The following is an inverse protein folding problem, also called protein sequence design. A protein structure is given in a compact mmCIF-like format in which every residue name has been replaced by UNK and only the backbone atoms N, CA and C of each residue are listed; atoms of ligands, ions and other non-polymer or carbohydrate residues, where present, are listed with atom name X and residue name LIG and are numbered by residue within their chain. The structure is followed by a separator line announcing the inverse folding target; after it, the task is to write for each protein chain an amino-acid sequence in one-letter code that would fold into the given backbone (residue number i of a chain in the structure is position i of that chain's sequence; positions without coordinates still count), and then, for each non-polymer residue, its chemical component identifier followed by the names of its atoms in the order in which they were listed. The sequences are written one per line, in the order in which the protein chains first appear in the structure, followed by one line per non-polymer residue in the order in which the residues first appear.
data_IF_562098852529
#
_entry.id   IF_562098852529
#
_cell.length_a   1.000
_cell.length_b   1.000
_cell.length_c   1.000
_cell.angle_alpha   90.00
_cell.angle_beta   90.00
_cell.angle_gamma   90.00
#
_symmetry.space_group_name_H-M   'P 1'
#
loop_
_entity.id
_entity.type
_entity.pdbx_description
1 polymer ?
#
# COMPACT_ATOMS: atom_id res chain seq x y z
N UNK A 1 4.96 -20.83 9.12
CA UNK A 1 5.34 -20.21 10.27
C UNK A 1 5.74 -18.87 9.73
N UNK A 2 5.07 -17.44 9.72
CA UNK A 2 5.73 -16.63 9.13
C UNK A 2 4.43 -15.49 8.91
N UNK A 3 4.78 -14.24 10.27
CA UNK A 3 3.45 -13.50 10.02
C UNK A 3 3.75 -12.36 8.71
N UNK A 4 2.85 -12.48 7.42
CA UNK A 4 2.50 -11.50 6.26
C UNK A 4 3.48 -9.96 7.24
N UNK A 5 2.69 -9.67 7.49
CA UNK A 5 3.12 -7.96 8.31
C UNK A 5 4.48 -8.52 8.67
N UNK A 6 5.31 -8.94 9.00
CA UNK A 6 6.85 -9.26 9.09
C UNK A 6 7.72 -9.42 8.19
N UNK A 7 7.52 -10.39 6.64
CA UNK A 7 7.98 -10.31 5.43
C UNK A 7 7.94 -8.90 4.93
N UNK A 8 6.70 -8.38 4.86
CA UNK A 8 5.88 -7.41 4.43
C UNK A 8 7.09 -5.85 5.02
N UNK A 9 7.02 -5.54 6.57
CA UNK A 9 7.79 -4.82 7.15
C UNK A 9 9.04 -4.78 7.08
N UNK A 10 10.00 -5.93 6.80
CA UNK A 10 11.23 -6.03 6.63
C UNK A 10 11.68 -5.67 5.03
N UNK A 11 10.76 -6.01 3.93
CA UNK A 11 10.94 -5.13 2.67
C UNK A 11 10.76 -4.01 2.59
N UNK A 12 9.60 -3.32 3.00
CA UNK A 12 9.70 -2.33 3.30
C UNK A 12 10.63 -1.53 3.58
N UNK A 13 11.21 -1.74 4.61
CA UNK A 13 12.29 -1.05 5.63
C UNK A 13 14.05 -1.11 4.93
N UNK A 14 13.70 -2.10 3.73
CA UNK A 14 15.30 -3.00 3.21
C UNK A 14 15.31 -1.91 1.53
N UNK A 15 13.96 -1.35 1.25
CA UNK A 15 13.75 -1.49 -0.16
C UNK A 15 13.72 0.15 -0.55
N UNK A 16 13.84 1.33 0.45
CA UNK A 16 13.57 2.44 0.30
C UNK A 16 12.34 2.80 -0.12
N UNK A 17 12.30 4.12 -1.26
CA UNK A 17 11.68 4.58 -1.72
C UNK A 17 11.28 4.22 -2.85
N UNK A 18 10.17 3.54 -3.78
CA UNK A 18 10.23 3.69 -5.20
C UNK A 18 9.48 4.97 -6.13
N UNK A 19 9.76 4.84 -7.12
CA UNK A 19 9.53 6.18 -8.17
C UNK A 19 8.06 5.64 -8.64
N UNK A 20 7.87 4.67 -8.74
CA UNK A 20 6.29 3.66 -9.34
C UNK A 20 6.26 2.79 -8.30
N UNK A 21 5.24 2.97 -8.66
CA UNK A 21 4.22 1.39 -7.50
C UNK A 21 2.92 0.75 -8.37
N UNK A 22 2.40 -0.02 -8.97
CA UNK A 22 1.89 -0.61 -8.88
C UNK A 22 0.76 -1.64 -8.45
N UNK A 23 -0.59 -1.28 -8.45
CA UNK A 23 -1.50 -2.50 -7.22
C UNK A 23 -2.34 -2.72 -8.10
N UNK A 24 -2.25 -4.24 -7.96
CA UNK A 24 -3.49 -4.86 -9.38
C UNK A 24 -4.53 -5.06 -8.63
N UNK A 25 -5.55 -5.01 -9.42
CA UNK A 25 -7.62 -5.54 -8.64
C UNK A 25 -7.27 -7.02 -8.14
N UNK A 26 -6.13 -7.82 -9.07
CA UNK A 26 -5.85 -9.03 -8.29
C UNK A 26 -6.13 -9.47 -6.95
N UNK A 27 -5.81 -8.42 -6.13
CA UNK A 27 -5.30 -8.79 -4.61
C UNK A 27 -6.72 -8.96 -3.93
N UNK A 28 -7.02 -9.56 -3.14
CA UNK A 28 -7.94 -9.61 -1.88
C UNK A 28 -7.84 -7.94 -0.82
N UNK A 29 -9.16 -7.60 -1.44
CA UNK A 29 -9.43 -6.02 0.10
C UNK A 29 -8.93 -6.43 0.79
N UNK A 30 -8.76 -7.44 1.67
CA UNK A 30 -8.77 -7.48 3.26
C UNK A 30 -7.50 -7.49 3.46
N UNK A 31 -6.11 -8.04 2.46
CA UNK A 31 -5.45 -7.74 3.03
C UNK A 31 -4.67 -6.91 1.72
N UNK A 32 -5.03 -6.15 1.16
CA UNK A 32 -4.94 -4.73 0.65
C UNK A 32 -4.66 -3.62 1.60
N UNK A 33 -5.97 -3.91 2.65
CA UNK A 33 -6.22 -2.90 3.68
C UNK A 33 -5.03 -2.52 4.42
N UNK A 34 -4.39 -3.85 5.03
CA UNK A 34 -3.21 -3.97 6.16
C UNK A 34 -1.71 -3.32 5.47
N UNK A 35 -1.72 -3.61 3.52
CA UNK A 35 -0.56 -3.25 3.01
C UNK A 35 -0.19 -1.77 3.08
N UNK A 36 -1.52 -0.88 3.26
CA UNK A 36 -1.58 0.64 3.10
C UNK A 36 -0.66 1.30 4.12
N UNK A 37 -0.57 0.54 5.77
CA UNK A 37 0.11 0.80 6.20
C UNK A 37 2.01 0.90 5.90
N UNK A 38 2.41 -0.40 5.27
CA UNK A 38 3.77 -0.15 4.90
C UNK A 38 3.81 0.20 2.89
N UNK A 39 3.26 0.87 2.59
CA UNK A 39 2.89 1.42 1.39
C UNK A 39 3.38 2.96 1.60
N UNK A 40 2.60 3.44 2.62
CA UNK A 40 3.15 4.83 2.86
C UNK A 40 4.69 4.98 2.93
N UNK A 41 5.48 4.54 3.66
CA UNK A 41 6.76 4.22 3.87
C UNK A 41 7.86 3.65 2.75
N UNK A 42 7.75 3.18 1.48
CA UNK A 42 7.90 3.16 0.62
C UNK A 42 7.48 4.10 -0.39
N UNK A 43 6.80 4.87 -0.54
CA UNK A 43 6.20 6.03 -0.92
C UNK A 43 6.49 7.68 -0.76
N UNK A 44 7.06 8.51 -1.67
CA UNK A 44 7.24 9.87 -1.12
C UNK A 44 6.12 11.11 -2.14
N UNK A 45 6.46 12.12 -1.94
CA UNK A 45 5.42 13.01 -3.07
C UNK A 45 5.90 12.86 -4.53
N UNK A 46 6.95 12.14 -5.32
CA UNK A 46 7.34 12.03 -6.32
C UNK A 46 7.11 10.51 -6.73
N UNK A 47 6.98 9.32 -6.07
CA UNK A 47 6.17 8.31 -6.07
C UNK A 47 5.09 8.54 -7.29
N UNK A 48 4.98 8.03 -8.31
CA UNK A 48 3.66 7.29 -8.87
C UNK A 48 3.37 6.41 -8.63
N UNK A 49 1.81 6.42 -8.47
CA UNK A 49 1.13 5.24 -7.62
C UNK A 49 0.19 4.79 -8.81
N UNK A 50 -0.41 3.46 -9.64
CA UNK A 50 -1.24 3.20 -10.13
C UNK A 50 -2.39 1.80 -9.62
N UNK A 51 -3.73 2.11 -9.45
CA UNK A 51 -4.45 0.81 -9.16
C UNK A 51 -5.29 0.93 -9.72
N UNK A 52 -5.01 -0.29 -9.97
CA UNK A 52 -6.08 -1.29 -11.35
C UNK A 52 -7.57 -0.79 -10.62
N UNK A 53 -8.47 -0.84 -10.86
CA UNK A 53 -10.17 -0.83 -10.62
C UNK A 53 -10.42 -2.14 -11.40
N UNK A 54 -12.10 -2.86 -10.74
CA UNK A 54 -12.45 -4.10 -11.52
C UNK A 54 -12.89 -3.64 -13.06
N UNK A 55 -12.09 -3.95 -13.63
CA UNK A 55 -12.42 -3.54 -15.14
C UNK A 55 -11.65 -3.61 -15.95
N UNK A 56 -9.97 -4.11 -15.05
CA UNK A 56 -8.83 -3.47 -15.68
C UNK A 56 -8.57 -2.51 -15.86
N UNK A 57 -9.63 -0.73 -15.88
CA UNK A 57 -8.55 0.23 -15.58
C UNK A 57 -8.06 0.56 -14.80
N UNK A 58 -6.73 1.84 -14.77
CA UNK A 58 -5.78 1.83 -14.21
C UNK A 58 -5.76 3.33 -13.91
N UNK A 59 -5.60 3.71 -12.88
CA UNK A 59 -6.01 5.28 -11.94
C UNK A 59 -5.01 5.50 -11.01
N UNK A 60 -4.05 6.55 -11.23
CA UNK A 60 -3.25 7.20 -10.68
C UNK A 60 -3.77 7.68 -8.83
N UNK A 61 -3.66 7.21 -8.13
CA UNK A 61 -3.82 7.43 -6.93
C UNK A 61 -2.77 8.16 -6.06
N UNK A 62 -3.41 9.22 -5.58
CA UNK A 62 -2.42 10.72 -5.09
C UNK A 62 -1.61 10.06 -3.80
N UNK A 63 -0.85 10.49 -3.51
CA UNK A 63 0.06 10.02 -2.03
C UNK A 63 -1.31 10.87 -0.89
N UNK A 64 -1.31 11.64 -0.52
CA UNK A 64 -2.44 12.33 -0.09
C UNK A 64 -3.02 10.82 0.25
N UNK A 65 -3.95 9.97 -0.80
CA UNK A 65 -4.84 9.00 -0.52
C UNK A 65 -4.37 7.81 -0.05
N UNK A 66 -2.99 7.53 -0.26
CA UNK A 66 -2.12 6.39 0.45
C UNK A 66 -2.25 6.88 2.03
N UNK A 67 -1.91 7.96 1.86
CA UNK A 67 -2.05 8.44 3.71
C UNK A 67 -3.48 8.40 4.29
N UNK A 68 -4.15 8.82 3.79
CA UNK A 68 -5.40 8.59 4.53
C UNK A 68 -6.03 6.99 4.52
N UNK A 69 -6.00 6.07 3.77
CA UNK A 69 -6.02 4.58 3.82
C UNK A 69 -5.08 4.04 5.05
N UNK A 70 -3.75 4.43 4.81
CA UNK A 70 -2.98 3.99 5.66
C UNK A 70 -3.13 4.59 7.23
N UNK A 71 -3.45 5.53 7.20
CA UNK A 71 -4.66 6.37 8.93
C UNK A 71 -5.63 5.42 9.06
N UNK A 72 -6.30 5.13 8.42
CA UNK A 72 -7.56 3.94 8.70
C UNK A 72 -7.24 2.97 8.88
N UNK A 73 -6.14 2.70 8.58
CA UNK A 73 -5.97 1.03 8.46
C UNK A 73 -5.29 0.75 10.19
N UNK A 74 -4.37 2.11 10.75
CA UNK A 74 -4.38 1.91 12.30
C UNK A 74 -4.77 1.92 13.22
N UNK A 75 -6.41 2.16 13.06
CA UNK A 75 -7.21 2.62 13.67
C UNK A 75 -8.02 1.65 13.89
N UNK A 76 -8.08 0.55 12.42
CA UNK A 76 -8.57 -0.78 13.00
C UNK A 76 -7.60 -1.69 13.30
N UNK A 77 -6.60 -1.82 14.05
CA UNK A 77 -5.95 -2.19 14.63
C UNK A 77 -6.07 -2.41 16.01
N UNK A 78 -6.19 -1.10 16.75
CA UNK A 78 -6.49 -0.16 18.10
C UNK A 78 -7.78 -0.25 18.57
N UNK A 79 -8.44 -0.82 17.68
CA UNK A 79 -9.97 -1.55 18.57
C UNK A 79 -10.31 -2.77 18.27
#
# INVERSE_FOLDING_TARGET
PGNIDSALARVCNHLGIFDLVVISAANDERHLARSWFFLQRITNSQTTVFVESAGRTWSMLPKAKIDEMAARSVLQRAG
#
